data_IF_387438247571
#
_entry.id   IF_387438247571
#
_cell.length_a   1.000
_cell.length_b   1.000
_cell.length_c   1.000
_cell.angle_alpha   90.00
_cell.angle_beta   90.00
_cell.angle_gamma   90.00
#
_symmetry.space_group_name_H-M   'P 1'
#
loop_
_entity.id
_entity.type
_entity.pdbx_description
1 polymer ?
#
# COMPACT_ATOMS: atom_id res chain seq x y z
N UNK A 1 22.03 -11.21 -42.76
CA UNK A 1 21.39 -12.64 -41.42
C UNK A 1 20.30 -11.77 -40.47
N UNK A 2 19.11 -12.84 -40.41
CA UNK A 2 18.31 -12.31 -39.15
C UNK A 2 18.32 -13.69 -38.49
N UNK A 3 18.16 -13.80 -37.33
CA UNK A 3 17.89 -14.50 -36.13
C UNK A 3 16.60 -14.51 -35.31
N UNK A 4 15.81 -14.98 -35.18
CA UNK A 4 14.35 -15.21 -33.83
C UNK A 4 15.04 -15.49 -32.64
N UNK A 5 14.86 -15.16 -31.65
CA UNK A 5 14.58 -15.68 -30.05
C UNK A 5 13.47 -15.91 -29.78
N UNK A 6 13.12 -17.01 -29.73
CA UNK A 6 11.55 -17.71 -28.97
C UNK A 6 12.11 -17.71 -27.47
N UNK A 7 11.12 -16.46 -26.52
CA UNK A 7 11.39 -16.70 -25.15
C UNK A 7 9.80 -17.15 -24.56
N UNK A 8 9.21 -18.02 -24.44
CA UNK A 8 8.12 -18.22 -23.89
C UNK A 8 7.90 -18.92 -22.55
N UNK A 9 7.47 -18.11 -21.30
CA UNK A 9 7.80 -18.80 -20.00
C UNK A 9 5.96 -18.77 -19.68
N UNK A 10 5.82 -20.21 -18.98
CA UNK A 10 4.92 -19.89 -18.01
C UNK A 10 5.17 -19.14 -16.53
N UNK A 11 4.68 -18.56 -15.67
CA UNK A 11 5.00 -17.99 -14.90
C UNK A 11 3.87 -18.29 -13.20
N UNK A 12 4.15 -18.80 -12.28
CA UNK A 12 3.48 -18.88 -11.50
C UNK A 12 4.14 -17.87 -10.23
N UNK A 13 3.23 -16.80 -9.83
CA UNK A 13 3.70 -16.27 -8.87
C UNK A 13 2.70 -16.05 -7.94
N UNK A 14 1.96 -17.08 -7.60
CA UNK A 14 0.79 -17.34 -6.62
C UNK A 14 1.58 -17.47 -5.48
N UNK A 15 1.48 -16.97 -4.13
CA UNK A 15 1.70 -16.75 -2.89
C UNK A 15 0.60 -16.49 -1.90
N UNK A 16 1.03 -17.54 -0.34
CA UNK A 16 0.11 -17.25 0.69
C UNK A 16 -0.06 -15.82 1.39
N UNK A 17 -0.98 -15.26 1.44
CA UNK A 17 -1.34 -13.79 2.75
C UNK A 17 -1.90 -14.76 4.43
N UNK A 18 -1.13 -14.62 5.28
CA UNK A 18 -1.62 -15.41 6.49
C UNK A 18 -2.08 -13.93 7.62
N UNK A 19 -2.84 -14.05 7.85
CA UNK A 19 -3.79 -13.06 8.59
C UNK A 19 -2.76 -13.84 10.18
N UNK A 20 -2.66 -13.07 11.09
CA UNK A 20 -2.70 -13.51 12.05
C UNK A 20 -2.10 -12.17 13.47
N UNK A 21 -1.61 -13.00 14.70
CA UNK A 21 -0.90 -12.34 16.08
C UNK A 21 0.37 -12.89 15.90
N UNK A 22 1.67 -12.19 16.17
CA UNK A 22 3.11 -12.86 17.01
C UNK A 22 3.32 -13.58 15.85
N UNK A 23 3.27 -13.48 14.41
CA UNK A 23 3.47 -14.26 13.40
C UNK A 23 5.26 -14.82 13.14
N UNK A 24 6.00 -14.30 14.03
CA UNK A 24 7.43 -14.46 13.66
C UNK A 24 7.85 -16.18 13.87
N UNK A 25 7.28 -16.59 14.73
CA UNK A 25 7.28 -18.20 14.92
C UNK A 25 7.07 -18.70 13.62
N UNK A 26 6.01 -18.85 13.23
CA UNK A 26 5.68 -19.18 11.97
C UNK A 26 6.48 -18.99 10.79
N UNK A 27 6.89 -17.68 10.53
CA UNK A 27 7.36 -17.36 9.15
C UNK A 27 9.05 -18.26 9.40
N UNK A 28 9.52 -17.95 10.62
CA UNK A 28 10.80 -19.25 11.15
C UNK A 28 9.97 -20.78 10.83
N UNK A 29 9.47 -21.09 11.25
CA UNK A 29 8.37 -22.38 10.68
C UNK A 29 8.33 -22.56 9.27
N UNK A 30 8.00 -21.89 8.66
CA UNK A 30 7.52 -22.31 7.05
C UNK A 30 9.23 -21.73 6.04
N UNK A 31 10.13 -21.04 7.00
CA UNK A 31 11.30 -21.28 6.31
C UNK A 31 12.12 -22.38 6.31
N UNK A 32 11.87 -23.44 7.58
CA UNK A 32 12.58 -24.35 8.04
C UNK A 32 11.90 -25.59 7.00
N UNK A 33 10.56 -25.48 6.90
CA UNK A 33 9.66 -26.06 6.18
C UNK A 33 9.76 -25.84 4.49
N UNK A 34 10.49 -24.87 4.20
CA UNK A 34 10.89 -24.81 2.95
C UNK A 34 10.62 -23.52 1.76
N UNK A 35 9.50 -22.83 2.36
CA UNK A 35 9.18 -21.48 1.50
C UNK A 35 10.37 -20.61 1.09
N UNK A 36 11.37 -20.61 0.84
CA UNK A 36 12.56 -19.77 0.68
C UNK A 36 13.29 -21.42 -0.61
N UNK A 37 13.13 -22.59 -0.48
CA UNK A 37 13.82 -23.34 -0.75
C UNK A 37 15.20 -24.08 0.13
N UNK A 38 16.21 -23.90 -0.87
CA UNK A 38 17.82 -24.19 -0.03
C UNK A 38 18.26 -22.91 0.22
N UNK A 39 17.36 -21.48 0.31
CA UNK A 39 18.57 -20.48 0.97
C UNK A 39 18.69 -20.55 2.30
N UNK A 40 19.78 -20.61 2.91
CA UNK A 40 20.62 -19.88 3.85
C UNK A 40 20.78 -18.46 4.39
N UNK A 41 20.60 -17.65 3.69
CA UNK A 41 20.97 -16.19 3.86
C UNK A 41 20.07 -15.24 3.80
N UNK A 42 19.62 -14.75 4.38
CA UNK A 42 18.38 -13.67 4.72
C UNK A 42 18.96 -12.15 4.85
N UNK A 43 18.55 -11.28 4.25
CA UNK A 43 18.50 -10.07 4.42
C UNK A 43 17.66 -9.41 4.84
N UNK A 44 17.52 -8.58 6.39
CA UNK A 44 16.08 -8.71 7.10
C UNK A 44 16.21 -6.73 7.02
N UNK A 45 15.35 -6.49 6.11
CA UNK A 45 15.23 -5.06 5.58
C UNK A 45 13.77 -4.12 6.68
N UNK A 46 14.25 -2.96 7.24
CA UNK A 46 13.47 -2.86 7.55
C UNK A 46 13.94 -1.10 8.10
N UNK A 47 12.97 -0.42 9.00
CA UNK A 47 13.41 0.92 9.62
C UNK A 47 14.14 1.10 10.76
N UNK A 48 14.15 2.36 11.31
CA UNK A 48 14.78 2.75 12.26
C UNK A 48 13.53 3.11 13.58
N UNK A 49 12.06 2.88 13.69
CA UNK A 49 10.94 2.17 14.33
C UNK A 49 11.11 1.18 14.41
N UNK A 50 10.89 0.42 13.44
CA UNK A 50 10.61 -0.77 13.46
C UNK A 50 11.28 -2.34 13.89
N UNK A 51 12.74 -2.22 13.68
CA UNK A 51 14.22 -2.17 13.79
C UNK A 51 13.88 -2.97 15.59
N UNK A 52 13.78 -2.31 16.58
CA UNK A 52 14.10 -2.66 17.79
C UNK A 52 12.42 -3.05 18.26
N UNK A 53 11.56 -3.15 17.88
CA UNK A 53 10.19 -3.42 18.18
C UNK A 53 9.80 -5.06 17.39
N UNK A 54 10.18 -5.22 16.50
CA UNK A 54 10.25 -6.45 15.60
C UNK A 54 11.08 -6.87 15.23
N UNK A 55 11.93 -6.33 14.10
CA UNK A 55 12.88 -7.07 12.68
C UNK A 55 13.93 -7.44 13.59
N UNK A 56 14.39 -7.16 14.69
CA UNK A 56 15.51 -7.24 15.94
C UNK A 56 15.21 -8.90 16.15
N UNK A 57 13.61 -8.96 16.43
CA UNK A 57 13.18 -10.71 17.48
C UNK A 57 13.57 -11.55 16.04
N UNK A 58 12.73 -11.51 14.88
CA UNK A 58 12.78 -11.73 13.87
C UNK A 58 14.14 -12.26 12.87
N UNK A 59 15.07 -11.34 13.31
CA UNK A 59 16.35 -11.58 12.92
C UNK A 59 17.40 -12.54 13.90
N UNK A 60 17.29 -12.49 15.37
CA UNK A 60 17.51 -13.33 16.06
C UNK A 60 17.31 -14.30 15.79
N UNK A 61 15.53 -14.82 15.91
CA UNK A 61 15.00 -16.01 15.80
C UNK A 61 16.34 -16.94 14.32
N UNK A 62 15.88 -15.83 13.46
CA UNK A 62 16.92 -16.53 12.23
C UNK A 62 18.32 -16.92 12.47
N UNK A 63 18.80 -16.58 13.02
CA UNK A 63 20.13 -17.13 13.81
C UNK A 63 20.06 -18.21 14.75
N UNK A 64 19.36 -18.02 15.40
CA UNK A 64 19.03 -18.91 16.49
C UNK A 64 18.77 -20.71 15.55
N UNK A 65 17.75 -20.15 14.25
CA UNK A 65 17.19 -21.64 13.61
C UNK A 65 18.41 -21.94 12.17
N UNK A 66 19.94 -21.17 12.52
CA UNK A 66 21.12 -22.18 12.31
C UNK A 66 21.09 -21.20 10.62
N UNK A 67 19.89 -20.05 10.40
CA UNK A 67 20.78 -19.25 9.12
C UNK A 67 21.58 -18.48 9.37
N UNK A 68 22.10 -17.58 8.25
CA UNK A 68 22.72 -16.13 8.13
C UNK A 68 21.74 -15.08 7.54
N UNK A 69 21.52 -14.51 8.63
CA UNK A 69 21.19 -12.99 8.13
C UNK A 69 21.54 -12.18 9.00
N UNK A 70 21.42 -10.62 7.90
CA UNK A 70 22.12 -9.46 8.41
C UNK A 70 20.84 -8.45 8.23
N UNK A 71 20.79 -7.35 8.84
CA UNK A 71 19.65 -6.42 8.60
C UNK A 71 20.42 -5.17 8.28
N UNK A 72 19.87 -4.51 7.51
CA UNK A 72 19.51 -3.40 6.88
C UNK A 72 18.63 -2.23 7.24
N UNK A 73 19.23 -1.30 8.18
CA UNK A 73 17.85 -0.62 8.55
C UNK A 73 17.99 0.91 7.55
N UNK A 74 16.78 0.83 7.29
CA UNK A 74 16.57 2.54 6.82
C UNK A 74 16.29 3.95 7.63
N UNK A 75 16.16 5.07 7.53
CA UNK A 75 15.22 5.84 8.43
C UNK A 75 14.09 5.71 8.32
N UNK A 76 13.07 6.13 9.15
CA UNK A 76 11.52 5.88 9.10
C UNK A 76 10.96 6.90 8.04
N UNK A 77 9.74 6.55 8.00
CA UNK A 77 8.84 7.83 6.72
C UNK A 77 9.10 7.91 5.30
N UNK A 78 8.33 8.28 4.58
CA UNK A 78 8.28 8.18 2.83
C UNK A 78 9.37 8.82 2.37
N UNK A 79 10.22 10.06 3.17
CA UNK A 79 11.53 10.34 2.32
C UNK A 79 12.44 9.37 2.07
N UNK A 80 11.88 8.23 3.23
CA UNK A 80 13.29 7.12 2.92
C UNK A 80 13.17 6.24 1.75
N UNK A 81 12.25 6.63 0.74
CA UNK A 81 11.86 6.12 -0.25
C UNK A 81 11.93 6.42 -1.25
N UNK A 82 13.63 6.54 -1.71
CA UNK A 82 14.29 6.81 -2.54
C UNK A 82 15.19 5.96 -3.44
N UNK A 83 15.49 6.12 -4.36
CA UNK A 83 16.63 5.27 -4.87
C UNK A 83 17.95 5.35 -4.78
N UNK A 84 18.97 6.77 -3.57
CA UNK A 84 19.72 6.55 -2.87
C UNK A 84 19.24 5.69 -1.60
N UNK A 85 18.83 5.56 -1.24
CA UNK A 85 18.38 4.17 -0.06
C UNK A 85 18.08 2.98 -0.63
N UNK A 86 17.42 2.94 -1.71
CA UNK A 86 17.71 1.22 -2.49
C UNK A 86 19.32 1.17 -2.77
N UNK A 87 19.93 2.04 -3.43
CA UNK A 87 21.57 1.88 -3.50
C UNK A 87 22.28 1.61 -2.15
N UNK A 88 21.78 2.21 -1.30
CA UNK A 88 22.51 2.06 0.13
C UNK A 88 22.21 0.36 0.60
N UNK A 89 21.37 0.19 0.35
CA UNK A 89 20.58 -1.36 1.01
C UNK A 89 21.07 -2.69 0.55
N UNK A 90 21.29 -1.99 -1.07
CA UNK A 90 21.60 -3.00 -2.34
C UNK A 90 23.33 -3.07 -2.17
N UNK A 91 24.05 -2.33 -1.86
CA UNK A 91 26.10 -1.51 -1.33
C UNK A 91 26.02 -2.36 -0.19
N UNK A 92 25.65 -2.30 0.71
CA UNK A 92 25.41 -3.09 1.99
C UNK A 92 25.23 -4.49 2.22
N UNK A 93 24.13 -4.93 1.10
CA UNK A 93 24.06 -6.07 0.53
C UNK A 93 25.17 -6.98 0.04
N UNK A 94 25.48 -6.07 -0.96
CA UNK A 94 27.35 -6.83 -1.57
C UNK A 94 28.44 -6.48 -0.59
N UNK A 95 28.41 -5.53 0.36
CA UNK A 95 29.87 -5.43 0.93
C UNK A 95 29.63 -6.79 2.20
N UNK A 96 28.57 -7.02 2.67
CA UNK A 96 27.76 -8.48 3.44
C UNK A 96 28.13 -9.58 2.85
N UNK A 97 28.27 -9.65 1.46
CA UNK A 97 28.84 -10.70 0.35
C UNK A 97 27.50 -11.51 -0.10
N UNK A 98 26.39 -10.31 -0.01
CA UNK A 98 25.27 -11.08 -0.33
C UNK A 98 25.10 -11.69 -1.93
N UNK A 99 24.60 -12.82 -2.38
CA UNK A 99 24.57 -13.03 -4.13
C UNK A 99 23.04 -13.94 -4.43
N UNK A 100 23.01 -14.31 -5.85
CA UNK A 100 21.70 -14.71 -6.03
C UNK A 100 21.11 -16.23 -4.87
N UNK A 101 22.10 -16.45 -3.93
CA UNK A 101 21.12 -17.46 -3.22
C UNK A 101 20.90 -16.61 -1.35
N UNK A 102 20.32 -15.79 -1.77
CA UNK A 102 19.34 -14.94 -0.52
C UNK A 102 18.59 -14.62 -1.06
N UNK A 103 17.19 -14.15 0.06
CA UNK A 103 16.13 -14.26 0.52
C UNK A 103 16.23 -12.75 1.06
N UNK A 104 15.38 -11.79 0.72
CA UNK A 104 15.25 -10.30 1.23
C UNK A 104 14.00 -10.40 2.07
N UNK A 105 13.38 -10.11 3.40
CA UNK A 105 12.75 -10.02 4.64
C UNK A 105 12.24 -8.78 4.58
N UNK A 106 11.04 -8.23 4.09
CA UNK A 106 10.70 -6.50 4.56
C UNK A 106 10.26 -6.54 6.01
N UNK A 107 10.44 -6.27 7.02
CA UNK A 107 10.04 -6.31 8.19
C UNK A 107 9.17 -4.55 8.43
N UNK A 108 7.78 -4.26 7.98
CA UNK A 108 7.53 -2.87 8.63
C UNK A 108 6.42 -2.62 7.57
N UNK A 109 6.21 -1.50 7.53
CA UNK A 109 5.23 -0.39 6.63
C UNK A 109 5.26 -0.17 5.67
N UNK A 110 4.08 0.58 4.54
CA UNK A 110 4.57 0.14 3.46
C UNK A 110 5.60 0.98 2.25
N UNK A 111 6.49 2.02 2.82
CA UNK A 111 8.05 2.47 2.22
C UNK A 111 9.07 0.96 2.77
N UNK A 112 8.72 0.03 3.96
CA UNK A 112 10.15 -0.81 3.77
C UNK A 112 9.43 -1.84 2.79
N UNK A 113 8.15 -2.33 2.43
CA UNK A 113 7.43 -3.31 1.87
C UNK A 113 8.15 -2.70 0.23
N UNK A 114 7.81 -1.49 -0.04
CA UNK A 114 7.83 -0.93 -1.76
C UNK A 114 9.45 -1.23 -1.57
N UNK A 115 10.67 -0.56 -0.86
CA UNK A 115 11.90 -0.27 -1.36
C UNK A 115 12.34 -1.81 -0.86
N UNK A 116 12.31 -2.43 -0.54
CA UNK A 116 12.73 -4.10 -0.10
C UNK A 116 12.37 -4.94 -0.98
N UNK A 117 10.77 -5.14 -1.43
CA UNK A 117 10.39 -5.43 -2.62
C UNK A 117 11.49 -5.22 -3.95
N UNK A 118 11.62 -3.93 -3.90
CA UNK A 118 11.98 -3.33 -5.35
C UNK A 118 13.50 -3.57 -5.24
N UNK A 119 14.38 -3.50 -4.17
CA UNK A 119 15.78 -4.23 -4.08
C UNK A 119 15.56 -5.80 -4.02
N UNK A 120 14.74 -6.59 -3.61
CA UNK A 120 14.77 -8.38 -4.31
C UNK A 120 14.51 -8.28 -5.68
N UNK A 121 13.48 -7.28 -6.30
CA UNK A 121 13.20 -7.66 -7.49
C UNK A 121 14.35 -7.13 -8.62
N UNK A 122 15.73 -6.38 -8.42
CA UNK A 122 16.78 -6.21 -8.73
C UNK A 122 18.02 -6.46 -8.66
N UNK A 123 18.28 -6.84 -6.98
CA UNK A 123 19.24 -7.35 -6.60
C UNK A 123 19.37 -9.16 -7.25
N UNK A 124 20.59 -9.08 -7.77
CA UNK A 124 21.45 -10.33 -8.38
C UNK A 124 20.29 -10.83 -10.03
N UNK A 125 19.43 -9.70 -10.44
CA UNK A 125 18.25 -10.29 -11.03
C UNK A 125 16.74 -10.80 -10.75
N UNK A 126 16.83 -10.53 -9.81
CA UNK A 126 15.44 -11.17 -8.38
C UNK A 126 15.60 -12.57 -7.65
N UNK A 127 15.69 -12.05 -6.41
CA UNK A 127 15.93 -13.13 -5.50
C UNK A 127 14.44 -12.83 -4.94
N UNK A 128 14.05 -14.18 -3.90
CA UNK A 128 13.25 -14.10 -3.11
C UNK A 128 13.12 -13.29 -2.32
N UNK A 129 11.29 -12.88 -2.10
CA UNK A 129 10.90 -11.63 -1.28
C UNK A 129 9.81 -12.54 -0.18
N UNK A 130 10.10 -11.97 0.89
CA UNK A 130 9.46 -12.02 1.91
C UNK A 130 8.74 -10.82 2.54
N UNK A 131 7.35 -10.56 2.74
CA UNK A 131 6.81 -9.04 2.97
C UNK A 131 6.09 -9.11 4.61
N UNK A 132 6.37 -8.94 5.39
CA UNK A 132 5.94 -9.05 6.97
C UNK A 132 5.43 -8.09 7.24
N UNK A 133 4.07 -7.49 7.26
CA UNK A 133 3.53 -5.85 7.27
C UNK A 133 3.16 -6.01 9.06
N UNK A 134 3.92 -4.73 9.14
CA UNK A 134 4.06 -3.93 10.71
C UNK A 134 2.48 -3.15 10.91
N UNK A 135 2.05 -2.79 9.81
CA UNK A 135 1.29 -1.31 10.03
C UNK A 135 -0.36 -1.75 9.64
N UNK A 136 -1.14 -1.18 9.94
CA UNK A 136 -2.54 -1.67 9.24
C UNK A 136 -2.53 -1.07 8.01
N UNK A 137 -2.12 0.11 7.46
CA UNK A 137 -1.47 0.52 5.86
C UNK A 137 -1.22 -0.29 4.75
N UNK A 138 0.13 -1.34 5.53
CA UNK A 138 0.68 -2.28 4.99
C UNK A 138 -0.01 -3.30 4.47
N UNK A 139 -1.03 -3.87 5.91
CA UNK A 139 -1.76 -4.71 5.66
C UNK A 139 -2.98 -4.79 4.48
N UNK A 140 -3.27 -3.56 4.36
CA UNK A 140 -4.86 -2.77 3.91
C UNK A 140 -4.46 -2.92 2.25
N UNK A 141 -2.80 -2.07 2.36
CA UNK A 141 -2.67 -2.19 0.96
C UNK A 141 -1.18 -2.30 0.22
N UNK A 142 -0.52 -2.10 0.40
CA UNK A 142 0.94 -2.27 0.09
C UNK A 142 1.71 -3.56 0.09
N UNK A 143 1.46 -4.74 1.11
CA UNK A 143 2.28 -5.72 0.86
C UNK A 143 1.26 -6.76 -0.33
N UNK A 144 0.50 -6.25 -0.55
CA UNK A 144 -0.49 -7.30 -0.99
C UNK A 144 -0.66 -6.16 -2.72
N UNK A 145 -0.41 -7.35 -3.70
CA UNK A 145 -0.55 -7.66 -5.49
C UNK A 145 1.42 -6.89 -5.79
N UNK A 146 2.07 -6.86 -4.90
CA UNK A 146 3.62 -6.95 -6.06
C UNK A 146 3.61 -5.73 -6.51
N UNK A 147 3.61 -4.51 -6.37
CA UNK A 147 3.78 -3.30 -6.67
C UNK A 147 4.80 -2.73 -5.82
N UNK A 148 6.15 -2.66 -6.44
CA UNK A 148 7.54 -2.27 -5.53
C UNK A 148 7.84 -1.04 -6.25
N UNK A 149 8.65 -0.06 -5.76
CA UNK A 149 8.63 1.24 -6.29
C UNK A 149 9.64 2.02 -5.31
N UNK A 150 10.16 3.37 -5.78
CA UNK A 150 10.83 4.16 -4.92
C UNK A 150 10.27 5.65 -5.96
N UNK A 151 10.60 6.67 -4.50
CA UNK A 151 10.06 7.86 -5.44
C UNK A 151 11.25 8.84 -5.95
N UNK A 152 10.65 9.90 -6.44
CA UNK A 152 11.99 10.76 -7.57
C UNK A 152 11.54 12.06 -7.04
N UNK A 153 11.80 13.41 -6.80
CA UNK A 153 11.32 13.99 -7.18
C UNK A 153 10.44 14.51 -7.99
N UNK A 154 10.90 14.23 -9.51
CA UNK A 154 9.65 14.28 -10.07
C UNK A 154 8.04 13.22 -10.22
N UNK A 155 8.40 12.40 -9.70
CA UNK A 155 7.08 11.29 -9.53
C UNK A 155 7.31 10.38 -8.33
N UNK A 156 5.99 9.92 -8.13
CA UNK A 156 5.90 8.94 -6.71
C UNK A 156 5.37 7.58 -7.86
N UNK A 157 5.90 6.87 -6.76
CA UNK A 157 5.67 5.37 -7.06
C UNK A 157 5.80 4.73 -8.86
N UNK A 158 6.75 6.05 -9.44
CA UNK A 158 6.69 5.71 -11.39
C UNK A 158 8.10 4.85 -11.32
N UNK A 159 8.98 4.60 -10.11
CA UNK A 159 10.00 3.87 -10.90
C UNK A 159 9.87 2.54 -9.60
N UNK A 160 9.88 1.52 -10.22
CA UNK A 160 9.48 0.05 -9.81
C UNK A 160 9.35 -0.92 -10.20
N UNK A 161 9.07 -1.71 -10.11
CA UNK A 161 8.70 -3.08 -10.78
C UNK A 161 7.29 -3.98 -10.06
N UNK A 162 6.66 -4.64 -10.68
CA UNK A 162 6.06 -5.83 -9.96
C UNK A 162 6.66 -7.26 -9.61
N UNK A 163 7.19 -7.54 -8.39
CA UNK A 163 7.22 -8.19 -7.65
C UNK A 163 6.84 -9.02 -6.08
N UNK A 164 5.96 -10.06 -6.89
CA UNK A 164 5.64 -10.84 -6.09
C UNK A 164 6.18 -11.52 -4.98
N UNK A 165 5.60 -11.61 -3.44
CA UNK A 165 6.67 -12.35 -2.50
C UNK A 165 6.14 -13.55 -2.81
N UNK A 166 7.18 -14.63 -1.98
CA UNK A 166 6.89 -15.84 -1.66
C UNK A 166 5.74 -15.90 -0.98
N UNK A 167 5.39 -15.05 0.10
CA UNK A 167 4.72 -15.22 1.69
C UNK A 167 4.52 -13.74 2.03
N UNK A 168 3.28 -13.30 2.49
CA UNK A 168 2.56 -12.38 3.13
C UNK A 168 2.28 -12.60 4.34
N UNK A 169 2.74 -12.06 5.40
CA UNK A 169 2.66 -11.91 6.80
C UNK A 169 1.99 -10.67 7.03
N UNK A 170 0.84 -10.96 7.88
CA UNK A 170 -0.44 -9.51 7.90
C UNK A 170 -0.05 -9.82 9.73
N UNK A 171 1.21 -9.33 10.28
CA UNK A 171 0.70 -9.48 11.91
C UNK A 171 0.42 -8.31 12.67
N UNK A 172 -1.54 -8.26 12.91
CA UNK A 172 -2.35 -7.59 13.74
C UNK A 172 -1.81 -7.28 15.56
N UNK A 173 -1.12 -8.06 15.31
CA UNK A 173 -0.25 -7.63 17.37
C UNK A 173 0.50 -6.43 16.91
N UNK A 174 1.36 -6.52 16.19
CA UNK A 174 2.36 -5.12 15.87
C UNK A 174 0.95 -3.36 15.97
N UNK A 175 0.08 -4.05 15.72
CA UNK A 175 -0.63 -2.22 15.43
C UNK A 175 -0.89 -1.62 16.80
N UNK A 176 -0.70 -2.32 18.25
CA UNK A 176 -0.67 -1.95 19.54
C UNK A 176 0.17 -0.83 19.37
N UNK A 177 1.19 -1.03 19.08
CA UNK A 177 2.66 -0.24 18.92
C UNK A 177 2.49 0.95 17.75
N UNK A 178 1.46 0.92 17.60
CA UNK A 178 1.27 2.13 16.22
C UNK A 178 0.63 3.59 17.22
N UNK A 179 1.55 4.40 16.62
CA UNK A 179 0.63 5.73 16.76
C UNK A 179 -0.59 5.78 16.88
N UNK A 180 -1.60 6.40 17.19
CA UNK A 180 -2.57 7.16 16.69
C UNK A 180 -3.09 7.18 15.25
N UNK A 181 -2.37 8.64 14.74
CA UNK A 181 -1.92 9.12 13.48
C UNK A 181 -1.94 7.55 12.60
N UNK A 182 -0.70 6.95 12.60
CA UNK A 182 -0.49 5.83 11.71
C UNK A 182 -1.35 5.07 12.14
N UNK A 183 -2.44 4.48 12.92
CA UNK A 183 -3.49 3.71 12.65
C UNK A 183 -4.73 4.43 11.92
N UNK A 184 -4.63 5.31 12.34
CA UNK A 184 -5.83 6.40 11.63
C UNK A 184 -5.33 6.54 10.12
N UNK A 185 -4.34 6.58 9.96
CA UNK A 185 -3.86 6.90 8.24
C UNK A 185 -4.23 5.12 7.61
N UNK A 186 -3.96 4.25 8.04
CA UNK A 186 -4.37 2.84 8.00
C UNK A 186 -5.54 2.78 7.90
N UNK A 187 -6.58 3.26 8.38
CA UNK A 187 -8.17 3.33 8.34
C UNK A 187 -8.48 3.63 6.77
N UNK A 188 -7.46 4.67 6.76
CA UNK A 188 -8.33 5.46 5.23
C UNK A 188 -7.84 4.43 4.31
N UNK A 189 -7.15 3.62 4.07
CA UNK A 189 -7.71 2.38 3.33
C UNK A 189 -8.76 1.63 3.68
N UNK A 190 -8.94 1.26 4.94
CA UNK A 190 -9.61 0.35 5.14
C UNK A 190 -11.45 1.03 4.70
N UNK A 191 -11.39 2.51 4.86
CA UNK A 191 -12.72 3.10 4.73
C UNK A 191 -12.82 3.32 2.84
N UNK A 192 -11.76 3.10 2.69
CA UNK A 192 -11.67 2.91 0.44
C UNK A 192 -12.28 1.71 0.79
N UNK A 193 -11.81 0.90 0.78
CA UNK A 193 -11.40 -0.72 0.43
C UNK A 193 -13.27 -0.56 1.01
N UNK A 194 -14.19 -0.31 2.37
CA UNK A 194 -15.37 -0.64 2.25
C UNK A 194 -16.30 0.39 1.37
N UNK A 195 -15.93 1.38 0.99
CA UNK A 195 -16.48 2.63 0.20
C UNK A 195 -16.19 1.66 -1.50
N UNK A 196 -15.97 1.02 -1.88
CA UNK A 196 -14.90 0.70 -3.40
C UNK A 196 -15.98 -0.83 -3.18
N UNK A 197 -16.00 -1.67 -2.20
CA UNK A 197 -16.43 -2.77 -2.43
C UNK A 197 -16.92 -4.22 -1.73
N UNK A 198 -17.55 -3.52 -0.38
CA UNK A 198 -17.88 -4.18 0.64
C UNK A 198 -18.60 -3.12 1.66
N UNK A 199 -19.89 -3.17 1.54
CA UNK A 199 -21.04 -2.01 2.07
C UNK A 199 -21.11 -2.81 3.76
N UNK A 200 -20.83 -4.20 3.87
CA UNK A 200 -20.96 -4.45 5.20
C UNK A 200 -20.07 -4.61 5.93
N UNK A 201 -18.69 -4.21 5.32
CA UNK A 201 -17.33 -3.55 6.41
C UNK A 201 -17.85 -2.49 6.03
N UNK A 202 -18.79 -1.47 5.91
CA UNK A 202 -18.82 -0.11 5.63
C UNK A 202 -19.35 -0.24 6.95
N UNK A 203 -20.64 -0.63 7.28
CA UNK A 203 -21.74 -0.93 7.89
C UNK A 203 -20.68 -1.19 9.44
N UNK A 204 -20.05 -2.28 9.41
CA UNK A 204 -19.15 -2.86 10.81
C UNK A 204 -18.34 -1.32 10.81
N UNK A 205 -17.40 -0.74 10.15
CA UNK A 205 -16.46 0.37 10.23
C UNK A 205 -17.60 1.25 11.14
N UNK A 206 -18.77 1.85 11.06
CA UNK A 206 -19.97 2.50 11.48
C UNK A 206 -20.06 1.96 12.91
N UNK A 207 -20.05 0.78 13.31
CA UNK A 207 -20.79 0.56 14.67
C UNK A 207 -19.05 0.15 15.44
N UNK A 208 -17.72 0.17 14.96
CA UNK A 208 -17.31 -0.01 15.46
C UNK A 208 -15.67 0.36 15.31
N UNK A 209 -15.65 1.77 14.91
CA UNK A 209 -14.53 2.45 14.75
C UNK A 209 -13.66 2.84 15.96
N UNK A 210 -13.92 3.23 16.84
CA UNK A 210 -13.52 3.36 18.07
C UNK A 210 -13.18 2.08 18.70
N UNK A 211 -14.02 0.56 18.53
CA UNK A 211 -12.95 -0.37 19.43
C UNK A 211 -11.31 -0.60 18.52
N UNK A 212 -11.57 -0.40 17.15
CA UNK A 212 -10.47 -0.50 16.07
C UNK A 212 -9.61 0.55 16.88
N UNK A 213 -10.07 1.93 17.23
CA UNK A 213 -8.85 3.01 17.59
C UNK A 213 -8.40 2.75 18.47
N UNK A 214 -8.67 1.56 19.38
CA UNK A 214 -7.98 0.89 20.76
C UNK A 214 -7.44 -0.23 20.49
N UNK A 215 -7.25 -1.18 19.40
CA UNK A 215 -6.75 -2.31 18.59
C UNK A 215 -7.65 -3.13 19.44
N UNK A 216 -8.86 -3.39 19.99
CA UNK A 216 -9.94 -4.16 20.28
C UNK A 216 -9.05 -5.82 19.40
N UNK A 217 -9.06 -6.75 19.73
CA UNK A 217 -9.06 -7.77 18.94
C UNK A 217 -9.70 -8.41 17.80
N UNK A 218 -10.86 -8.62 18.22
CA UNK A 218 -11.61 -9.35 17.20
C UNK A 218 -11.83 -8.07 16.00
N UNK A 219 -12.32 -6.90 16.78
CA UNK A 219 -12.32 -5.67 15.51
C UNK A 219 -11.47 -5.79 14.19
N UNK A 220 -10.01 -5.39 15.10
CA UNK A 220 -9.05 -5.98 14.03
C UNK A 220 -8.88 -7.00 12.88
N UNK A 221 -8.85 -8.06 13.85
CA UNK A 221 -9.13 -9.49 12.72
C UNK A 221 -10.28 -9.14 11.92
N UNK A 222 -11.69 -8.79 11.94
CA UNK A 222 -12.45 -8.42 11.15
C UNK A 222 -11.53 -7.28 9.79
N UNK A 223 -11.27 -6.72 10.64
CA UNK A 223 -10.32 -5.34 9.40
C UNK A 223 -9.70 -6.03 8.35
N UNK A 224 -8.67 -6.91 8.94
CA UNK A 224 -7.53 -7.59 8.46
C UNK A 224 -8.13 -8.34 7.51
N UNK A 225 -9.47 -9.34 7.58
CA UNK A 225 -9.73 -10.19 6.31
C UNK A 225 -10.42 -9.70 5.66
N UNK A 226 -11.39 -8.36 5.95
CA UNK A 226 -12.20 -7.94 4.95
C UNK A 226 -10.86 -7.24 4.13
N UNK A 227 -10.25 -6.42 4.70
CA UNK A 227 -9.39 -5.22 3.48
C UNK A 227 -8.38 -6.51 2.83
N UNK A 228 -7.61 -7.64 3.04
CA UNK A 228 -7.15 -8.31 2.23
C UNK A 228 -8.01 -9.32 1.31
N UNK A 229 -9.55 -9.65 1.71
CA UNK A 229 -10.23 -10.03 0.80
C UNK A 229 -11.01 -9.28 -0.43
N UNK A 230 -11.29 -7.90 -0.34
CA UNK A 230 -11.04 -7.00 -1.40
C UNK A 230 -9.87 -7.28 -1.92
N UNK A 231 -8.71 -6.54 -1.30
CA UNK A 231 -7.43 -6.69 -2.57
C UNK A 231 -7.15 -6.95 -3.45
N UNK A 232 -6.92 -8.89 -2.36
CA UNK A 232 -6.63 -10.22 -3.32
C UNK A 232 -7.69 -10.39 -4.08
N UNK A 233 -8.62 -10.33 -4.47
CA UNK A 233 -9.92 -10.37 -5.18
C UNK A 233 -9.85 -9.61 -6.36
N UNK A 234 -9.06 -8.66 -6.25
CA UNK A 234 -9.17 -6.85 -6.98
C UNK A 234 -7.49 -7.68 -8.24
N UNK A 235 -6.65 -7.60 -7.39
CA UNK A 235 -5.43 -8.48 -7.78
C UNK A 235 -5.18 -9.72 -8.75
N UNK A 236 -6.21 -10.48 -8.08
CA UNK A 236 -5.74 -11.94 -8.94
C UNK A 236 -6.90 -11.41 -10.24
N UNK A 237 -7.78 -10.73 -10.35
CA UNK A 237 -8.16 -10.56 -11.32
C UNK A 237 -7.96 -9.43 -12.52
N UNK A 238 -7.06 -8.47 -11.82
CA UNK A 238 -5.74 -7.90 -12.66
C UNK A 238 -4.47 -7.57 -11.98
N UNK A 239 -3.86 -8.29 -12.26
CA UNK A 239 -2.25 -8.17 -11.81
C UNK A 239 -1.60 -6.43 -12.03
N UNK A 240 -1.81 -6.39 -13.17
CA UNK A 240 -0.96 -5.61 -14.12
C UNK A 240 -1.70 -4.25 -13.94
N UNK A 241 -2.75 -3.80 -13.01
CA UNK A 241 -3.87 -2.77 -13.39
C UNK A 241 -4.11 -2.21 -14.87
N UNK A 242 -4.59 -3.19 -15.83
CA UNK A 242 -5.28 -3.21 -16.87
C UNK A 242 -6.18 -2.77 -17.30
N UNK A 243 -6.93 -2.49 -15.81
CA UNK A 243 -8.65 -2.39 -16.10
C UNK A 243 -9.02 -2.46 -14.90
N UNK A 244 -10.03 -3.59 -14.26
CA UNK A 244 -9.96 -3.48 -12.77
C UNK A 244 -9.67 -2.86 -11.59
N UNK A 245 -8.55 -3.03 -11.33
CA UNK A 245 -7.31 -2.40 -10.46
C UNK A 245 -7.27 -1.30 -10.68
N UNK A 246 -7.37 -0.48 -11.38
CA UNK A 246 -7.88 0.98 -11.42
C UNK A 246 -8.83 1.37 -10.07
N UNK A 247 -10.13 0.53 -9.69
CA UNK A 247 -11.03 0.79 -8.77
C UNK A 247 -10.24 1.48 -7.31
N UNK A 248 -8.80 0.36 -7.42
CA UNK A 248 -8.01 1.23 -6.11
C UNK A 248 -7.83 2.30 -6.06
N UNK A 249 -7.54 3.16 -7.09
CA UNK A 249 -7.37 4.45 -7.24
C UNK A 249 -8.30 5.24 -6.42
N UNK A 250 -9.47 5.25 -6.12
CA UNK A 250 -10.69 5.72 -5.09
C UNK A 250 -10.14 6.18 -4.55
N UNK A 251 -10.10 8.19 -4.51
CA UNK A 251 -9.33 8.80 -2.92
C UNK A 251 -8.24 9.00 -3.95
N UNK A 252 -7.35 8.43 -4.36
CA UNK A 252 -5.48 8.65 -4.60
C UNK A 252 -5.10 9.26 -5.67
N UNK A 253 -6.45 10.09 -6.91
CA UNK A 253 -5.91 11.26 -7.42
C UNK A 253 -5.98 12.36 -7.03
N UNK A 254 -6.94 12.95 -6.22
CA UNK A 254 -6.33 13.73 -5.48
C UNK A 254 -5.16 13.82 -4.01
N UNK A 255 -5.46 12.66 -3.18
CA UNK A 255 -5.06 12.09 -2.39
C UNK A 255 -3.23 12.59 -2.75
N UNK A 256 -2.94 11.81 -3.80
CA UNK A 256 -1.37 11.59 -3.84
C UNK A 256 -0.93 13.63 -4.28
N UNK A 257 -1.61 14.30 -5.03
CA UNK A 257 -1.56 15.25 -5.09
C UNK A 257 -1.26 16.37 -3.59
N UNK A 258 -2.17 15.93 -2.83
CA UNK A 258 -2.26 16.40 -1.35
C UNK A 258 -0.99 16.23 -1.25
N UNK A 259 -0.50 15.00 -0.93
CA UNK A 259 0.88 14.37 -0.07
C UNK A 259 2.05 14.99 -0.79
N UNK A 260 2.26 15.68 -2.07
CA UNK A 260 3.34 15.87 -2.50
C UNK A 260 3.29 17.41 -2.08
N UNK A 261 1.94 18.20 -2.41
CA UNK A 261 2.22 19.23 -2.57
C UNK A 261 2.47 19.42 -0.55
N UNK A 262 1.96 18.52 0.28
CA UNK A 262 2.49 18.91 1.81
C UNK A 262 3.57 18.64 2.49
N UNK A 263 4.57 18.46 1.45
CA UNK A 263 5.85 18.29 1.27
C UNK A 263 6.02 16.67 2.42
N UNK A 264 5.10 16.26 1.92
CA UNK A 264 5.02 14.74 3.52
C UNK A 264 4.48 15.00 4.62
N UNK A 265 4.12 16.43 4.87
CA UNK A 265 3.39 16.31 6.11
C UNK A 265 2.34 15.86 6.88
N UNK A 266 1.17 15.49 5.29
CA UNK A 266 0.03 14.32 5.51
C UNK A 266 0.82 13.61 5.44
N UNK A 267 0.38 12.52 6.17
CA UNK A 267 0.57 10.95 6.22
C UNK A 267 -0.36 10.29 4.96
N UNK A 268 0.14 9.57 4.61
CA UNK A 268 -0.41 8.69 3.10
C UNK A 268 -2.36 8.90 2.81
N UNK A 269 -2.78 7.97 4.45
CA UNK A 269 -3.81 8.09 4.54
C UNK A 269 -4.80 9.38 4.68
N UNK A 270 -3.98 10.14 5.32
CA UNK A 270 -4.77 11.57 5.69
C UNK A 270 -5.06 12.06 4.36
N UNK A 271 -4.03 12.29 3.48
CA UNK A 271 -4.07 12.80 1.93
C UNK A 271 -5.32 12.07 1.34
N UNK A 272 -5.46 10.29 1.32
CA UNK A 272 -6.38 9.57 0.51
C UNK A 272 -8.16 9.97 1.39
N UNK A 273 -7.74 10.35 2.61
CA UNK A 273 -9.16 10.23 3.05
C UNK A 273 -9.65 11.89 2.48
N UNK A 274 -9.35 12.88 2.13
CA UNK A 274 -8.90 14.05 1.96
C UNK A 274 -9.82 13.75 0.34
N UNK A 275 -8.73 13.09 -0.09
CA UNK A 275 -8.99 12.57 -1.54
C UNK A 275 -10.46 12.18 -1.72
N UNK A 276 -10.59 11.37 -1.02
CA UNK A 276 -12.19 10.42 -1.21
C UNK A 276 -13.02 11.27 -0.74
N UNK A 277 -13.19 12.24 -0.19
CA UNK A 277 -14.50 13.03 0.30
C UNK A 277 -14.50 13.73 -0.92
N UNK A 278 -13.29 14.65 -1.24
CA UNK A 278 -13.25 14.97 -2.56
C UNK A 278 -13.98 14.41 -3.61
N UNK A 279 -13.92 13.28 -4.24
CA UNK A 279 -13.92 12.55 -5.52
C UNK A 279 -15.70 12.36 -4.79
N UNK A 280 -15.53 11.75 -3.47
CA UNK A 280 -17.84 11.82 -3.40
C UNK A 280 -18.68 13.13 -3.57
N UNK A 281 -18.06 13.74 -3.24
CA UNK A 281 -18.38 15.47 -2.99
C UNK A 281 -18.79 15.58 -4.83
N UNK A 282 -17.32 15.44 -5.36
CA UNK A 282 -17.75 15.15 -7.02
C UNK A 282 -18.50 14.44 -7.91
N UNK A 283 -18.42 13.15 -7.15
CA UNK A 283 -19.63 11.90 -7.31
C UNK A 283 -20.78 12.62 -7.51
N UNK A 284 -21.32 13.30 -6.18
CA UNK A 284 -22.98 13.97 -5.94
C UNK A 284 -22.82 14.54 -6.84
N UNK A 285 -22.30 15.49 -6.93
CA UNK A 285 -22.72 16.41 -8.32
C UNK A 285 -22.90 16.37 -9.88
N UNK A 286 -22.62 14.87 -10.06
CA UNK A 286 -22.22 14.35 -11.32
C UNK A 286 -23.76 13.43 -11.07
N UNK A 287 -24.93 13.37 -9.95
CA UNK A 287 -25.36 12.21 -9.68
C UNK A 287 -25.13 10.91 -9.53
N UNK A 288 -23.71 10.50 -9.38
CA UNK A 288 -23.30 8.98 -8.76
C UNK A 288 -24.05 8.58 -7.52
N UNK A 289 -23.35 9.18 -6.72
CA UNK A 289 -23.56 8.73 -5.56
C UNK A 289 -24.52 9.89 -4.42
N UNK A 290 -25.63 9.31 -3.62
CA UNK A 290 -26.04 10.09 -2.95
C UNK A 290 -25.63 10.99 -1.89
N UNK A 291 -26.45 12.39 -1.47
CA UNK A 291 -25.82 13.19 -0.23
C UNK A 291 -25.61 12.22 1.08
N UNK A 292 -27.03 11.65 1.34
CA UNK A 292 -26.83 10.65 2.46
C UNK A 292 -25.60 9.25 2.64
N UNK A 293 -25.53 9.29 1.57
CA UNK A 293 -23.96 8.30 1.40
C UNK A 293 -22.65 9.20 1.40
N UNK A 294 -22.57 10.00 0.76
CA UNK A 294 -20.96 11.06 1.19
C UNK A 294 -21.06 11.58 2.49
N UNK A 295 -22.31 11.91 3.20
CA UNK A 295 -22.03 12.55 4.45
C UNK A 295 -22.06 11.10 5.07
N UNK A 296 -22.04 9.98 4.97
CA UNK A 296 -21.79 8.79 6.24
C UNK A 296 -20.12 8.88 5.72
N UNK A 297 -19.80 8.71 4.61
CA UNK A 297 -18.25 8.56 4.44
C UNK A 297 -17.83 9.98 5.21
N UNK A 298 -18.17 11.14 5.42
CA UNK A 298 -17.25 12.11 6.00
C UNK A 298 -17.23 11.90 7.57
N UNK A 299 -18.59 11.39 8.21
CA UNK A 299 -18.89 11.03 9.41
C UNK A 299 -17.60 9.78 9.51
N UNK A 300 -17.53 9.00 9.02
CA UNK A 300 -16.77 7.55 9.21
C UNK A 300 -15.46 8.11 9.23
N UNK A 301 -14.88 9.06 8.29
CA UNK A 301 -13.58 9.46 8.58
C UNK A 301 -13.37 10.49 9.81
N UNK A 302 -14.19 11.39 10.27
CA UNK A 302 -13.99 12.35 11.07
C UNK A 302 -13.91 11.59 12.72
N UNK A 303 -14.36 10.32 12.39
CA UNK A 303 -14.89 9.30 13.93
C UNK A 303 -13.18 8.32 13.63
N UNK A 304 -12.84 8.43 12.60
CA UNK A 304 -11.54 7.52 12.47
C UNK A 304 -10.40 8.65 12.48
N UNK A 305 -10.38 10.01 12.92
CA UNK A 305 -10.12 10.65 13.41
C UNK A 305 -8.53 11.18 11.58
N UNK A 306 -9.40 11.29 10.87
CA UNK A 306 -9.00 11.55 9.97
C UNK A 306 -9.26 13.20 8.77
N UNK A 307 -8.85 13.90 8.55
CA UNK A 307 -8.91 15.38 7.71
C UNK A 307 -9.74 15.06 6.96
N UNK A 308 -10.82 15.68 6.78
CA UNK A 308 -11.96 15.59 6.24
C UNK A 308 -11.92 17.00 4.86
N UNK A 309 -11.09 17.77 5.05
CA UNK A 309 -11.24 18.67 3.85
C UNK A 309 -9.43 19.02 4.11
N UNK A 310 -9.67 19.89 2.92
CA UNK A 310 -7.78 20.39 2.66
C UNK A 310 -7.69 21.84 3.27
N UNK A 311 -6.35 21.21 4.20
CA UNK A 311 -5.54 21.96 4.87
C UNK A 311 -5.64 23.18 4.17
N UNK A 312 -5.77 24.65 5.03
CA UNK A 312 -5.66 26.01 4.76
C UNK A 312 -4.14 26.25 4.52
N UNK A 313 -3.13 25.54 4.86
CA UNK A 313 -1.92 26.29 3.99
C UNK A 313 -1.38 25.12 3.01
N UNK A 314 -2.60 24.17 2.16
CA UNK A 314 -2.08 23.67 1.22
C UNK A 314 -2.36 25.21 -0.12
N UNK A 315 -1.30 25.38 -1.19
CA UNK A 315 -1.40 25.85 -2.36
C UNK A 315 -2.12 25.39 -3.21
N UNK A 316 -3.53 25.42 -3.22
CA UNK A 316 -4.58 25.06 -4.13
C UNK A 316 -4.10 25.18 -5.64
N UNK A 317 -3.47 26.17 -6.06
CA UNK A 317 -2.54 26.44 -7.23
C UNK A 317 -1.60 25.26 -7.54
N UNK A 318 -0.77 24.83 -6.41
CA UNK A 318 0.30 23.89 -6.82
C UNK A 318 -0.59 22.45 -6.98
N UNK A 319 -1.67 22.65 -5.82
CA UNK A 319 -2.52 20.98 -5.88
C UNK A 319 -3.33 21.02 -7.44
N UNK A 320 -4.06 21.37 -8.44
CA UNK A 320 -3.95 21.89 -9.10
C UNK A 320 -3.05 21.53 -10.24
N UNK A 321 -2.13 22.02 -10.62
CA UNK A 321 -0.78 21.88 -11.30
C UNK A 321 -0.52 20.82 -10.54
N UNK A 322 -0.58 19.74 -9.61
CA UNK A 322 0.30 18.62 -9.55
C UNK A 322 -0.85 17.74 -10.44
N UNK A 323 -1.98 17.56 -9.96
CA UNK A 323 -3.27 16.85 -10.44
C UNK A 323 -3.02 16.41 -11.76
N UNK A 324 -2.45 17.80 -12.72
CA UNK A 324 -1.98 17.71 -13.82
C UNK A 324 -0.58 16.63 -14.58
N UNK A 325 0.35 16.73 -13.39
CA UNK A 325 1.60 15.89 -13.54
C UNK A 325 1.97 14.84 -13.06
N UNK A 326 0.63 14.24 -12.47
CA UNK A 326 1.01 12.53 -12.08
C UNK A 326 0.81 11.68 -13.51
N UNK A 327 1.31 10.76 -13.26
CA UNK A 327 1.05 9.28 -14.28
C UNK A 327 -0.26 8.67 -14.31
N UNK A 328 -1.42 9.47 -14.10
CA UNK A 328 -2.95 9.12 -14.23
C UNK A 328 -3.76 10.21 -15.56
N UNK A 329 -2.65 11.36 -15.80
CA UNK A 329 -2.86 11.78 -17.09
C UNK A 329 -2.03 11.03 -18.22
N UNK A 330 -3.44 10.32 -18.94
CA UNK A 330 -3.48 9.70 -19.95
C UNK A 330 -3.85 10.70 -21.21
N UNK A 331 -2.92 10.96 -22.30
CA UNK A 331 -3.24 12.53 -23.19
C UNK A 331 -3.35 13.38 -23.07
N UNK A 332 -3.02 14.00 -21.58
CA UNK A 332 -3.46 15.16 -21.18
C UNK A 332 -4.26 15.33 -20.23
N UNK A 333 -5.29 14.08 -20.08
CA UNK A 333 -6.50 14.13 -18.99
C UNK A 333 -6.54 13.16 -17.93
N UNK A 334 -6.63 14.13 -16.90
CA UNK A 334 -6.70 13.39 -15.83
C UNK A 334 -7.89 12.33 -15.25
N UNK A 335 -7.78 10.86 -14.85
CA UNK A 335 -9.06 10.41 -14.86
C UNK A 335 -9.18 9.98 -13.46
N UNK A 336 -10.57 10.02 -12.79
CA UNK A 336 -10.52 9.72 -11.59
C UNK A 336 -11.92 8.82 -11.56
N UNK A 337 -11.87 7.65 -10.56
CA UNK A 337 -12.37 6.20 -9.99
C UNK A 337 -13.88 7.12 -9.10
N UNK A 338 -14.96 7.12 -9.52
CA UNK A 338 -16.56 7.36 -8.56
C UNK A 338 -17.26 6.15 -7.46
N UNK A 339 -17.41 6.85 -6.53
CA UNK A 339 -18.26 5.87 -6.06
C UNK A 339 -19.69 5.96 -6.74
N UNK A 340 -20.15 4.53 -7.01
CA UNK A 340 -21.63 4.42 -7.17
C UNK A 340 -22.94 4.29 -6.14
N UNK A 341 -22.29 4.25 -4.91
CA UNK A 341 -23.01 3.57 -3.73
C UNK A 341 -22.35 2.89 -2.54
N UNK A 342 -22.07 2.87 -1.40
CA UNK A 342 -20.89 1.86 -0.72
C UNK A 342 -20.99 1.00 -0.87
N UNK A 343 -19.88 0.25 -1.04
CA UNK A 343 -19.40 -0.83 -1.54
C UNK A 343 -19.39 -1.11 -3.10
N UNK A 344 -19.91 -0.07 -4.04
CA UNK A 344 -19.73 -0.29 -5.41
C UNK A 344 -19.26 1.10 -5.49
N UNK A 345 -18.83 1.12 -7.20
CA UNK A 345 -17.93 2.15 -7.82
C UNK A 345 -18.62 1.76 -9.37
N UNK A 346 -18.46 3.59 -10.02
CA UNK A 346 -19.33 3.74 -11.47
C UNK A 346 -18.20 2.83 -12.47
N UNK A 347 -18.85 2.24 -13.75
CA UNK A 347 -18.02 1.72 -14.48
C UNK A 347 -18.37 1.87 -15.67
N UNK A 348 -17.82 3.05 -16.85
CA UNK A 348 -18.10 4.22 -18.10
C UNK A 348 -18.04 3.14 -19.21
N UNK A 349 -17.96 1.98 -18.70
CA UNK A 349 -17.69 1.02 -20.35
C UNK A 349 -17.27 -0.22 -19.88
N UNK A 350 -16.33 -0.92 -20.91
CA UNK A 350 -16.14 -2.10 -20.93
C UNK A 350 -14.35 -2.21 -19.87
N UNK A 351 -14.83 -2.54 -18.81
CA UNK A 351 -13.29 -2.43 -18.06
C UNK A 351 -12.62 -0.77 -17.65
N UNK A 352 -13.93 0.17 -18.03
CA UNK A 352 -13.28 1.41 -17.86
C UNK A 352 -14.32 1.66 -16.95
N UNK A 353 -13.39 2.07 -15.62
CA UNK A 353 -13.63 2.05 -14.00
C UNK A 353 -13.48 3.93 -13.80
N UNK A 354 -12.65 4.50 -14.60
CA UNK A 354 -12.18 5.97 -14.46
C UNK A 354 -12.86 6.95 -15.30
N UNK A 355 -13.83 7.53 -14.51
CA UNK A 355 -13.82 9.20 -15.99
C UNK A 355 -12.83 10.20 -15.91
N UNK A 356 -13.42 10.44 -17.26
CA UNK A 356 -11.64 11.86 -17.67
C UNK A 356 -12.89 13.10 -16.83
N UNK A 357 -12.30 13.93 -16.23
CA UNK A 357 -12.53 15.15 -15.53
C UNK A 357 -11.19 16.47 -16.12
N UNK A 358 -11.86 17.35 -16.28
CA UNK A 358 -11.45 18.60 -16.75
C UNK A 358 -11.27 19.44 -15.59
N UNK A 359 -10.25 20.88 -16.09
CA UNK A 359 -9.89 21.92 -15.10
C UNK A 359 -11.01 22.19 -14.34
N UNK A 360 -12.30 22.78 -15.09
CA UNK A 360 -13.07 23.57 -14.09
C UNK A 360 -14.16 22.38 -13.08
N UNK A 361 -14.18 21.45 -13.73
CA UNK A 361 -14.84 20.37 -12.90
C UNK A 361 -14.45 20.07 -11.30
N UNK A 362 -12.41 20.02 -11.34
CA UNK A 362 -11.61 20.11 -10.31
C UNK A 362 -11.65 21.36 -8.98
N UNK A 363 -11.93 22.29 -9.83
CA UNK A 363 -12.10 23.60 -9.23
C UNK A 363 -13.20 23.84 -8.63
N UNK A 364 -14.37 23.20 -9.13
CA UNK A 364 -15.79 23.32 -8.50
C UNK A 364 -15.94 22.16 -6.94
N UNK A 365 -15.00 21.50 -7.64
CA UNK A 365 -14.85 20.03 -6.20
C UNK A 365 -14.47 20.54 -4.46
N UNK A 366 -13.79 21.75 -5.24
CA UNK A 366 -13.10 22.14 -3.96
C UNK A 366 -13.71 23.32 -2.89
N UNK A 367 -14.88 23.80 -3.79
CA UNK A 367 -16.20 24.54 -2.81
C UNK A 367 -17.07 23.80 -2.44
#
# INVERSE_FOLDING_TARGET
MKFFCELKKTVDDSYDIEIGRSLSDTLISDIKNGLCGRIKKFAVVTDSIVEPLYAKEIYEKLISAGYSADMFVIPEGEKSKTRAMKEFVEDSMLEKGYRRDCCVIAVGGGVVSDLAGFVAGTFGRGVPFINYATTLLAAADASVGGKTAVDTPLATNLIGLFNQPEKVYLDIETWKTLPERQLSSGLAETIKHACLADSEMFDYLEKNIEKILVNDKDACEYIAEHNCAVKYKVVMKDERESGLREVLNLGHTVGRAIETVSDYQLLHGEAVSIGLIAQAKLGEKYGYISPENVSRVIKLCERAKLPVAIPDYIDKTALVRKLYTDKKVRDGKLRMVFQKEIGDVMCFGDNDYAKQITEPEIAEAEN
#
